data_IF_490812030892
#
_entry.id   IF_490812030892
#
_cell.length_a   1.000
_cell.length_b   1.000
_cell.length_c   1.000
_cell.angle_alpha   90.00
_cell.angle_beta   90.00
_cell.angle_gamma   90.00
#
_symmetry.space_group_name_H-M   'P 1'
#
loop_
_entity.id
_entity.type
_entity.pdbx_description
1 polymer ?
#
# COMPACT_ATOMS: atom_id res chain seq x y z
N UNK A 1 9.98 -11.17 -8.40
CA UNK A 1 9.58 -10.36 -7.59
C UNK A 1 9.65 -8.67 -8.19
N UNK A 2 10.81 -8.41 -9.10
CA UNK A 2 10.92 -6.96 -9.59
C UNK A 2 9.37 -6.80 -10.82
N UNK A 3 9.62 -7.43 -11.58
CA UNK A 3 8.26 -7.26 -12.49
C UNK A 3 6.64 -7.34 -11.24
N UNK A 4 6.72 -8.17 -10.28
CA UNK A 4 5.35 -8.04 -9.45
C UNK A 4 5.42 -6.68 -8.93
N UNK A 5 6.22 -6.29 -8.49
CA UNK A 5 6.39 -4.62 -7.69
C UNK A 5 6.20 -4.01 -8.85
N UNK A 6 6.75 -3.66 -9.79
CA UNK A 6 6.84 -2.59 -10.88
C UNK A 6 5.19 -2.83 -11.32
N UNK A 7 4.89 -3.81 -11.80
CA UNK A 7 3.12 -4.14 -12.18
C UNK A 7 2.30 -3.73 -11.17
N UNK A 8 2.82 -3.56 -9.94
CA UNK A 8 1.58 -3.31 -8.74
C UNK A 8 1.76 -1.60 -8.62
N UNK A 9 2.98 -1.13 -8.63
CA UNK A 9 2.78 0.54 -8.54
C UNK A 9 2.37 0.57 -10.03
N UNK A 10 2.45 0.10 -10.88
CA UNK A 10 1.96 0.84 -12.31
C UNK A 10 0.35 0.57 -12.02
N UNK A 11 -0.56 -0.50 -11.25
CA UNK A 11 -1.87 -0.78 -11.19
C UNK A 11 -2.25 0.27 -10.00
N UNK A 12 -1.30 0.36 -9.08
CA UNK A 12 -2.12 1.34 -7.86
C UNK A 12 -1.74 2.88 -7.91
N UNK A 13 -0.62 3.23 -8.70
CA UNK A 13 -0.83 4.57 -9.41
C UNK A 13 -1.95 5.40 -10.04
N UNK A 14 -2.82 4.28 -10.70
CA UNK A 14 -4.08 4.81 -11.27
C UNK A 14 -5.29 5.28 -10.11
N UNK A 15 -5.11 5.14 -8.98
CA UNK A 15 -5.83 5.19 -7.76
C UNK A 15 -6.64 4.05 -7.09
N UNK A 16 -7.26 3.77 -6.34
CA UNK A 16 -7.57 3.32 -5.31
C UNK A 16 -8.90 3.32 -4.95
N UNK A 17 -9.83 2.17 -5.07
CA UNK A 17 -11.25 2.67 -4.48
C UNK A 17 -11.30 1.75 -2.84
N UNK A 18 -12.46 2.32 -2.27
CA UNK A 18 -12.07 2.09 -0.45
C UNK A 18 -12.13 0.42 -0.89
N UNK A 19 -13.20 -0.21 -1.61
CA UNK A 19 -13.33 -1.61 -1.79
C UNK A 19 -12.40 -1.96 -2.56
N UNK A 20 -11.18 -1.43 -3.92
CA UNK A 20 -9.43 -1.79 -3.74
C UNK A 20 -9.11 -1.90 -2.63
N UNK A 21 -9.09 -1.70 -1.21
CA UNK A 21 -8.34 -1.52 -0.40
C UNK A 21 -8.79 -2.63 0.75
N UNK A 22 -10.15 -2.05 1.23
CA UNK A 22 -10.79 -3.08 2.25
C UNK A 22 -11.34 -4.25 2.36
N UNK A 23 -10.61 -5.28 3.32
CA UNK A 23 -10.44 -6.30 3.14
C UNK A 23 -12.61 -7.08 2.97
N UNK A 24 -12.89 -7.83 2.53
CA UNK A 24 -14.27 -8.34 3.06
C UNK A 24 -14.07 -9.25 4.11
N UNK A 25 -14.95 -8.92 4.85
CA UNK A 25 -15.07 -9.55 6.26
C UNK A 25 -16.88 -9.44 6.65
N UNK A 26 -16.73 -11.30 6.44
CA UNK A 26 -18.86 -11.35 6.71
C UNK A 26 -19.04 -10.89 8.09
N UNK A 27 -20.17 -10.18 7.76
CA UNK A 27 -20.91 -9.77 9.37
C UNK A 27 -20.43 -8.84 9.83
N UNK A 28 -19.26 -7.86 9.53
CA UNK A 28 -18.35 -7.42 10.04
C UNK A 28 -18.54 -5.37 9.40
N UNK A 29 -18.46 -4.85 10.26
CA UNK A 29 -18.67 -3.21 10.03
C UNK A 29 -17.21 -2.34 10.69
N UNK A 30 -16.26 -2.03 9.70
CA UNK A 30 -15.33 -1.46 10.07
C UNK A 30 -15.74 0.44 10.90
N UNK A 31 -15.01 0.32 11.85
CA UNK A 31 -15.01 1.28 12.94
C UNK A 31 -14.51 2.52 12.09
N UNK A 32 -14.71 3.57 13.10
CA UNK A 32 -14.64 4.83 12.36
C UNK A 32 -12.83 4.99 12.06
N UNK A 33 -12.18 4.01 12.95
CA UNK A 33 -10.93 4.46 13.13
C UNK A 33 -10.25 3.14 11.75
N UNK A 34 -10.47 2.41 11.18
CA UNK A 34 -10.37 1.36 10.37
C UNK A 34 -10.67 1.85 9.47
N UNK A 35 -11.81 2.86 9.09
CA UNK A 35 -12.15 3.41 7.72
C UNK A 35 -11.32 4.82 7.32
N UNK A 36 -10.72 5.51 8.61
CA UNK A 36 -9.66 6.06 8.23
C UNK A 36 -8.38 5.53 8.15
N UNK A 37 -8.00 4.83 8.31
CA UNK A 37 -6.96 4.08 8.24
C UNK A 37 -6.61 3.61 6.67
N UNK A 38 -7.81 2.94 6.05
CA UNK A 38 -7.93 2.42 5.06
C UNK A 38 -8.10 3.48 4.09
N UNK A 39 -8.88 4.62 4.50
CA UNK A 39 -8.80 5.83 3.54
C UNK A 39 -7.54 6.77 3.51
N UNK A 40 -6.70 6.64 4.46
CA UNK A 40 -5.22 7.02 4.49
C UNK A 40 -4.65 6.61 3.09
N UNK A 41 -4.54 5.05 3.57
CA UNK A 41 -3.38 4.07 2.21
C UNK A 41 -3.99 4.30 0.99
N UNK A 42 -5.64 4.18 0.75
CA UNK A 42 -6.19 4.60 -0.42
C UNK A 42 -5.71 5.88 -0.93
N UNK A 43 -5.41 6.96 -0.83
CA UNK A 43 -4.87 8.19 -1.03
C UNK A 43 -3.77 8.28 -0.76
N UNK A 44 -2.68 7.90 0.05
CA UNK A 44 -1.36 8.26 -0.22
C UNK A 44 -0.53 7.41 -0.69
N UNK A 45 -1.15 6.11 -1.47
CA UNK A 45 -0.15 5.01 -1.69
C UNK A 45 -0.39 4.89 -2.99
N UNK A 46 -1.71 5.37 -3.94
CA UNK A 46 -1.67 5.52 -5.16
C UNK A 46 -0.61 6.88 -5.64
N UNK A 47 -1.10 8.07 -4.25
CA UNK A 47 0.15 9.17 -4.93
C UNK A 47 1.63 9.00 -4.88
N UNK A 48 1.60 8.43 -4.17
CA UNK A 48 3.21 8.41 -4.22
C UNK A 48 3.64 7.05 -5.31
N UNK A 49 3.04 5.94 -5.79
CA UNK A 49 3.14 5.32 -6.75
C UNK A 49 3.35 6.65 -7.96
N UNK A 50 1.96 7.31 -8.40
CA UNK A 50 2.32 8.11 -9.48
C UNK A 50 2.83 9.13 -9.57
N UNK A 51 3.66 9.46 -8.41
CA UNK A 51 5.19 10.48 -8.65
C UNK A 51 6.13 9.58 -8.64
N UNK A 52 6.28 8.74 -8.08
CA UNK A 52 7.33 7.45 -8.92
C UNK A 52 7.47 7.54 -10.19
N UNK A 53 6.17 6.93 -10.88
CA UNK A 53 6.10 6.71 -12.23
C UNK A 53 6.52 7.91 -13.37
N UNK A 54 6.38 9.26 -12.49
CA UNK A 54 6.65 10.76 -13.11
C UNK A 54 8.03 10.82 -13.16
N UNK A 55 9.01 10.10 -12.10
CA UNK A 55 10.34 10.65 -11.90
C UNK A 55 10.35 11.88 -10.82
N UNK A 56 9.41 11.98 -10.32
CA UNK A 56 9.33 12.87 -9.09
C UNK A 56 9.78 12.64 -7.94
N UNK A 57 9.99 11.31 -7.78
CA UNK A 57 10.74 10.96 -6.32
C UNK A 57 11.61 9.58 -6.76
N UNK A 58 12.39 9.25 -5.75
CA UNK A 58 12.78 8.01 -5.85
C UNK A 58 12.13 6.51 -5.79
N UNK A 59 12.93 5.74 -6.22
CA UNK A 59 12.30 4.11 -5.02
C UNK A 59 12.49 4.13 -3.78
N UNK A 60 13.78 4.76 -3.35
CA UNK A 60 14.02 4.85 -1.61
C UNK A 60 12.59 5.74 -0.84
N UNK A 61 12.37 6.84 -1.85
CA UNK A 61 11.33 7.78 -1.25
C UNK A 61 10.06 7.02 -0.83
N UNK A 62 9.65 5.99 -2.04
CA UNK A 62 8.30 5.07 -2.11
C UNK A 62 8.64 4.14 -1.06
N UNK A 63 10.06 3.17 -0.74
CA UNK A 63 9.97 2.18 0.18
C UNK A 63 9.98 2.90 1.31
N UNK A 64 9.85 3.81 1.81
CA UNK A 64 10.40 4.75 2.87
C UNK A 64 8.57 4.84 3.26
N UNK A 65 7.90 5.33 2.11
CA UNK A 65 6.20 5.19 2.46
C UNK A 65 5.58 4.30 2.30
N UNK A 66 6.30 2.77 2.10
CA UNK A 66 5.79 1.58 2.51
C UNK A 66 5.93 1.18 3.84
N UNK A 67 7.37 1.62 4.39
CA UNK A 67 7.59 1.05 5.61
C UNK A 67 7.11 1.82 6.41
N UNK A 68 6.56 2.96 6.29
CA UNK A 68 6.39 4.14 6.95
C UNK A 68 5.12 3.94 7.79
N UNK A 69 4.08 3.80 5.94
CA UNK A 69 3.01 2.74 6.59
C UNK A 69 2.74 1.52 7.10
N UNK A 70 3.16 0.92 7.34
CA UNK A 70 3.31 -0.82 7.35
C UNK A 70 3.65 -0.56 9.02
N UNK A 71 5.13 -0.07 9.53
CA UNK A 71 6.04 -0.49 10.38
C UNK A 71 5.79 1.01 11.56
N UNK A 72 6.17 1.99 10.96
CA UNK A 72 5.64 3.27 12.01
C UNK A 72 4.36 3.74 12.41
N UNK A 73 3.85 3.63 11.40
CA UNK A 73 2.09 4.36 11.39
C UNK A 73 1.12 3.45 11.86
N UNK A 74 1.27 1.99 11.00
CA UNK A 74 0.41 1.03 11.45
C UNK A 74 0.95 -0.54 12.31
N UNK A 75 0.18 -0.97 12.84
CA UNK A 75 0.61 -2.40 12.57
C UNK A 75 0.58 -3.50 11.44
N UNK A 76 1.32 -4.12 11.18
CA UNK A 76 1.08 -5.05 10.17
C UNK A 76 -0.02 -6.17 10.33
N UNK A 77 0.00 -6.83 11.47
CA UNK A 77 -1.04 -7.34 11.85
C UNK A 77 -2.20 -6.83 11.83
N UNK A 78 -2.39 -5.51 12.12
CA UNK A 78 -4.19 -4.51 11.82
C UNK A 78 -4.03 -5.11 10.18
N UNK A 79 -3.13 -4.41 9.77
CA UNK A 79 -3.30 -3.92 8.16
C UNK A 79 -3.56 -5.28 7.14
N UNK A 80 -3.38 -6.23 7.55
CA UNK A 80 -3.30 -8.01 6.87
C UNK A 80 -5.13 -8.21 7.18
N UNK A 81 -5.41 -7.65 8.41
CA UNK A 81 -6.79 -7.47 8.75
C UNK A 81 -7.53 -6.71 7.88
N UNK A 82 -7.12 -5.23 7.77
CA UNK A 82 -7.58 -4.31 7.30
C UNK A 82 -8.37 -4.12 5.90
N UNK A 83 -6.94 -4.70 5.14
CA UNK A 83 -6.86 -4.63 3.95
C UNK A 83 -6.99 -6.17 2.84
N UNK A 84 -7.26 -6.10 1.78
CA UNK A 84 -6.77 -7.17 0.94
C UNK A 84 -5.65 -7.40 1.00
N UNK A 85 -5.11 -8.92 0.94
CA UNK A 85 -3.79 -9.66 0.95
C UNK A 85 -3.36 -8.97 -0.10
N UNK A 86 -3.74 -8.90 -1.41
CA UNK A 86 -2.49 -8.77 -2.18
C UNK A 86 -2.18 -7.22 -2.05
N UNK A 87 -2.94 -6.06 -1.89
CA UNK A 87 -2.37 -4.97 -1.90
C UNK A 87 -1.71 -5.20 -0.27
N UNK A 88 -1.98 -5.64 1.01
CA UNK A 88 -1.08 -5.87 2.06
C UNK A 88 0.24 -6.41 1.77
N UNK A 89 0.33 -7.44 0.82
CA UNK A 89 1.46 -8.02 0.11
C UNK A 89 1.91 -7.07 -0.74
N UNK A 90 1.70 -6.45 -1.39
CA UNK A 90 2.63 -5.23 -2.04
C UNK A 90 2.86 -4.33 -1.31
N UNK A 91 2.65 -3.91 -0.44
CA UNK A 91 2.69 -3.29 0.24
C UNK A 91 4.62 -3.78 1.05
N UNK A 92 4.28 -4.60 1.84
CA UNK A 92 5.31 -5.02 2.12
C UNK A 92 6.34 -5.70 1.24
N UNK A 93 6.23 -6.25 -0.07
CA UNK A 93 7.38 -6.27 -0.71
C UNK A 93 7.63 -5.06 -1.30
N UNK A 94 7.38 -4.25 -1.34
CA UNK A 94 7.26 -2.84 -1.68
C UNK A 94 8.61 -2.06 -0.85
N UNK A 95 8.42 -2.02 0.74
CA UNK A 95 9.38 -1.81 2.19
C UNK A 95 10.40 -2.63 1.68
N UNK A 96 10.73 -3.67 0.93
CA UNK A 96 11.74 -4.95 0.64
C UNK A 96 12.51 -4.32 -0.39
N UNK A 97 11.68 -3.68 -1.42
CA UNK A 97 12.12 -3.39 -2.93
C UNK A 97 13.51 -2.84 -2.94
N UNK A 98 14.32 -2.00 -2.29
CA UNK A 98 15.43 -1.59 -2.14
C UNK A 98 16.93 -3.10 -2.29
N UNK A 99 16.26 -3.74 -1.51
CA UNK A 99 17.19 -5.10 -1.48
C UNK A 99 16.53 -5.86 -2.57
N UNK A 100 15.72 -6.05 -3.62
CA UNK A 100 14.86 -6.95 -4.29
C UNK A 100 14.69 -6.31 -5.90
N UNK A 101 15.26 -5.21 -6.32
CA UNK A 101 15.31 -4.08 -7.57
C UNK A 101 16.75 -3.87 -8.02
N UNK A 102 17.99 -4.64 -7.55
CA UNK A 102 19.59 -4.71 -8.03
C UNK A 102 19.16 -5.40 -8.89
#
# INVERSE_FOLDING_TARGET
MKEFITKNIEKVAKGLSFEDCANDIPDYTFTKEEVSTISYIQKMLPLACARYLKNEILLEDLVSKANYIMFDRYNPSMLSRLLKKDLCDFIMLLGEADYCLE
#
